data_IF_768859332958
#
_entry.id   IF_768859332958
#
_cell.length_a   1.000
_cell.length_b   1.000
_cell.length_c   1.000
_cell.angle_alpha   90.00
_cell.angle_beta   90.00
_cell.angle_gamma   90.00
#
_symmetry.space_group_name_H-M   'P 1'
#
loop_
_entity.id
_entity.type
_entity.pdbx_description
1 polymer ?
#
# COMPACT_ATOMS: atom_id res chain seq x y z
N UNK A 1 12.56 -4.70 -12.21
CA UNK A 1 12.75 -4.38 -10.53
C UNK A 1 13.72 -2.90 -10.41
N UNK A 2 14.89 -2.41 -10.82
CA UNK A 2 15.34 -1.30 -10.57
C UNK A 2 14.72 -0.07 -11.20
N UNK A 3 13.79 -0.32 -12.14
CA UNK A 3 12.94 0.85 -12.83
C UNK A 3 11.98 1.06 -11.68
N UNK A 4 11.12 -0.01 -10.65
CA UNK A 4 10.20 -0.12 -10.07
C UNK A 4 10.30 0.58 -8.41
N UNK A 5 11.89 0.41 -8.49
CA UNK A 5 12.11 0.92 -6.74
C UNK A 5 12.56 2.46 -7.25
N UNK A 6 13.12 2.47 -8.58
CA UNK A 6 13.64 4.05 -9.13
C UNK A 6 12.41 4.73 -9.27
N UNK A 7 10.88 4.71 -9.50
CA UNK A 7 9.72 5.35 -9.58
C UNK A 7 9.72 5.25 -8.37
N UNK A 8 9.08 4.00 -7.86
CA UNK A 8 8.04 3.99 -6.43
C UNK A 8 8.50 5.27 -4.94
N UNK A 9 10.39 4.54 -5.08
CA UNK A 9 10.79 4.85 -3.86
C UNK A 9 11.63 5.94 -4.24
N UNK A 10 12.50 5.91 -5.07
CA UNK A 10 13.66 7.18 -5.14
C UNK A 10 13.27 7.93 -5.21
N UNK A 11 12.29 7.89 -6.81
CA UNK A 11 11.36 8.93 -7.46
C UNK A 11 10.65 9.74 -6.02
N UNK A 12 10.08 9.13 -5.52
CA UNK A 12 9.02 9.60 -4.34
C UNK A 12 9.83 10.31 -3.43
N UNK A 13 11.03 9.94 -2.76
CA UNK A 13 12.04 10.67 -2.25
C UNK A 13 12.85 11.51 -2.85
N UNK A 14 12.81 12.11 -3.74
CA UNK A 14 13.77 13.13 -4.52
C UNK A 14 12.67 13.69 -4.65
N UNK A 15 11.06 13.84 -5.17
CA UNK A 15 9.73 14.54 -5.40
C UNK A 15 9.49 15.59 -3.81
N UNK A 16 9.32 14.54 -2.95
CA UNK A 16 9.16 14.74 -1.41
C UNK A 16 10.19 16.16 -0.82
N UNK A 17 11.35 15.51 -0.48
CA UNK A 17 12.51 16.13 -0.73
C UNK A 17 12.35 18.07 -0.95
N UNK A 18 12.48 17.73 -2.52
CA UNK A 18 11.72 18.96 -3.15
C UNK A 18 11.22 19.89 -2.98
N UNK A 19 9.77 19.06 -2.65
CA UNK A 19 8.31 19.91 -2.09
C UNK A 19 8.51 20.32 -0.70
N UNK A 20 9.11 20.02 0.01
CA UNK A 20 9.58 20.01 1.55
C UNK A 20 10.31 20.93 1.57
N UNK A 21 11.44 21.14 1.05
CA UNK A 21 12.01 22.48 0.70
C UNK A 21 11.09 23.79 0.31
N UNK A 22 10.14 23.69 -0.68
CA UNK A 22 9.62 25.08 -1.14
C UNK A 22 8.18 25.22 0.22
N UNK A 23 7.70 24.06 0.74
CA UNK A 23 7.02 24.34 2.10
C UNK A 23 8.04 24.67 3.46
N UNK A 24 8.72 24.64 3.10
CA UNK A 24 9.37 25.61 3.93
C UNK A 24 9.73 27.04 3.94
N UNK A 25 10.85 26.97 2.73
CA UNK A 25 10.93 28.38 2.31
C UNK A 25 9.83 29.35 1.75
N UNK A 26 8.57 28.81 2.03
CA UNK A 26 7.18 29.91 1.47
C UNK A 26 6.62 30.65 2.91
N UNK A 27 7.54 30.74 4.25
CA UNK A 27 6.76 31.10 4.92
C UNK A 27 6.24 30.72 5.70
N UNK A 28 6.61 29.24 6.13
CA UNK A 28 5.13 28.60 7.27
C UNK A 28 3.51 28.58 6.89
N UNK A 29 3.37 28.81 5.28
CA UNK A 29 1.66 28.41 5.15
C UNK A 29 2.13 26.54 5.02
N UNK A 30 2.76 25.91 5.31
CA UNK A 30 2.88 24.42 5.08
C UNK A 30 2.07 24.20 3.62
N UNK A 31 2.39 22.48 3.59
CA UNK A 31 1.19 21.91 2.98
C UNK A 31 1.20 20.85 3.11
N UNK A 32 0.43 20.29 2.57
CA UNK A 32 -0.08 18.59 2.63
C UNK A 32 0.95 17.69 1.37
N UNK A 33 1.31 16.56 1.78
CA UNK A 33 2.09 15.44 1.04
C UNK A 33 1.02 14.52 1.19
N UNK A 34 0.43 13.73 -0.20
CA UNK A 34 -0.11 12.61 0.09
C UNK A 34 0.43 11.91 -1.26
N UNK A 35 0.88 10.16 -0.47
CA UNK A 35 1.46 9.29 -0.59
C UNK A 35 1.08 8.49 -1.44
N UNK A 36 0.46 7.89 -2.54
CA UNK A 36 -0.63 7.12 -3.44
C UNK A 36 0.86 5.86 -2.89
N UNK A 37 -0.07 4.58 -1.64
CA UNK A 37 0.57 3.48 -1.69
C UNK A 37 -0.62 2.85 -2.20
N UNK A 38 -0.83 1.39 -1.63
CA UNK A 38 -1.67 0.37 -1.87
C UNK A 38 -1.87 -0.38 -0.54
N UNK A 39 -3.13 -1.13 -0.54
CA UNK A 39 -3.25 -2.67 0.12
C UNK A 39 -2.39 -3.32 0.20
N UNK A 40 -1.45 -3.01 -0.41
CA UNK A 40 -0.19 -4.07 -1.15
C UNK A 40 0.80 -3.97 -0.55
N UNK A 41 1.34 -2.24 0.24
CA UNK A 41 1.64 -2.06 1.21
C UNK A 41 1.77 -2.11 2.84
N UNK A 42 0.52 -3.15 3.08
CA UNK A 42 0.58 -3.41 4.61
C UNK A 42 0.10 -5.16 4.32
N UNK A 43 -0.50 -5.43 3.28
CA UNK A 43 -0.92 -7.26 3.17
C UNK A 43 -0.05 -7.65 1.86
N UNK A 44 0.61 -8.69 2.54
CA UNK A 44 1.77 -9.11 1.61
C UNK A 44 1.13 -10.23 0.98
N UNK A 45 0.79 -10.29 -0.63
CA UNK A 45 0.32 -11.09 -1.49
C UNK A 45 1.76 -12.07 -2.26
N UNK A 46 1.03 -13.02 -2.45
CA UNK A 46 2.32 -13.84 -3.56
C UNK A 46 2.42 -13.61 -4.76
N UNK A 47 3.61 -13.31 -5.12
CA UNK A 47 4.08 -13.17 -6.83
C UNK A 47 4.08 -11.50 -6.93
N UNK A 48 3.48 -11.05 -5.86
CA UNK A 48 4.04 -9.27 -5.96
C UNK A 48 5.41 -8.71 -4.69
N UNK A 49 5.86 -9.85 -4.75
CA UNK A 49 7.14 -9.40 -3.69
C UNK A 49 7.76 -7.95 -3.45
N UNK A 50 8.28 -7.32 -4.72
CA UNK A 50 8.66 -6.82 -5.54
C UNK A 50 8.09 -5.30 -5.22
N UNK A 51 6.89 -5.11 -5.24
CA UNK A 51 5.81 -4.12 -5.31
C UNK A 51 5.60 -4.12 -4.13
N UNK A 52 5.63 -5.11 -2.79
CA UNK A 52 5.70 -5.06 -1.32
C UNK A 52 6.94 -4.82 -0.35
N UNK A 53 7.67 -4.95 -1.19
CA UNK A 53 8.82 -4.47 -0.40
C UNK A 53 9.12 -2.76 -0.32
N UNK A 54 8.30 -2.35 -0.48
CA UNK A 54 8.15 -0.52 -0.84
C UNK A 54 7.28 -0.12 0.31
N UNK A 55 7.59 0.26 1.24
CA UNK A 55 6.66 0.47 2.51
C UNK A 55 6.68 1.51 2.86
N UNK A 56 6.30 2.57 2.35
CA UNK A 56 6.11 4.41 2.76
C UNK A 56 4.80 4.83 2.54
N UNK A 57 3.71 4.80 3.15
CA UNK A 57 2.60 5.09 3.04
C UNK A 57 1.62 6.15 3.22
N UNK A 58 0.56 6.99 2.45
CA UNK A 58 -0.66 7.79 3.33
C UNK A 58 -1.16 8.37 1.93
N UNK A 59 -1.96 6.96 1.59
CA UNK A 59 -3.35 6.67 1.21
C UNK A 59 -3.21 5.13 0.22
N UNK A 60 -4.42 4.17 0.76
CA UNK A 60 -4.26 2.76 0.62
C UNK A 60 -5.26 2.14 0.17
N UNK A 61 -5.30 2.22 -1.22
CA UNK A 61 -6.29 2.26 -2.26
C UNK A 61 -6.42 0.37 -2.57
N UNK A 62 -7.53 -0.31 -2.92
CA UNK A 62 -7.70 -1.25 -3.29
C UNK A 62 -7.81 -1.48 -4.84
N UNK A 63 -8.74 -2.85 -5.52
CA UNK A 63 -8.76 -1.98 -6.82
C UNK A 63 -9.45 -0.55 -7.13
N UNK A 64 -8.52 0.23 -8.15
CA UNK A 64 -9.31 1.73 -8.74
C UNK A 64 -9.73 1.20 -9.92
N UNK A 65 -10.70 1.75 -10.43
CA UNK A 65 -10.93 2.14 -12.16
C UNK A 65 -9.94 2.70 -12.74
N UNK A 66 -9.04 2.34 -13.49
CA UNK A 66 -8.29 2.76 -14.22
C UNK A 66 -7.31 2.02 -15.35
N UNK A 67 -6.75 2.54 -16.22
CA UNK A 67 -6.43 1.05 -16.98
C UNK A 67 -4.80 0.12 -16.41
N UNK A 68 -5.06 0.82 -15.38
CA UNK A 68 -3.65 -0.05 -14.34
C UNK A 68 -3.42 -1.37 -14.77
N UNK A 69 -4.02 -2.44 -13.93
CA UNK A 69 -4.26 -3.40 -14.24
C UNK A 69 -4.20 -4.15 -15.30
N UNK A 70 -4.88 -3.76 -16.51
CA UNK A 70 -5.44 -4.03 -17.72
C UNK A 70 -4.03 -3.36 -18.87
N UNK A 71 -3.80 -2.43 -19.22
CA UNK A 71 -2.83 -2.14 -20.22
C UNK A 71 -1.56 -1.65 -19.61
N UNK A 72 -1.80 -0.92 -18.51
CA UNK A 72 -0.55 0.08 -17.84
C UNK A 72 0.68 -0.94 -17.47
N UNK A 73 0.08 -1.82 -16.38
CA UNK A 73 0.93 -2.86 -15.48
C UNK A 73 1.61 -3.58 -16.81
N UNK A 74 3.03 -3.66 -16.44
CA UNK A 74 3.98 -4.38 -17.23
C UNK A 74 3.89 -6.25 -16.15
N UNK A 75 3.49 -6.58 -16.80
CA UNK A 75 3.68 -8.27 -16.82
C UNK A 75 4.90 -8.97 -16.95
N UNK A 76 5.66 -9.77 -15.72
CA UNK A 76 6.84 -11.14 -16.34
C UNK A 76 6.18 -12.06 -16.67
N UNK A 77 6.49 -12.87 -17.90
CA UNK A 77 6.25 -14.32 -17.93
C UNK A 77 6.33 -15.01 -16.80
N UNK A 78 4.95 -15.73 -16.57
CA UNK A 78 5.32 -16.75 -15.46
C UNK A 78 6.29 -17.90 -15.78
N UNK A 79 6.94 -18.15 -14.56
CA UNK A 79 7.72 -19.21 -15.14
C UNK A 79 7.12 -20.59 -14.68
N UNK A 80 7.51 -21.91 -15.57
CA UNK A 80 6.91 -22.80 -15.80
C UNK A 80 6.74 -24.22 -13.90
N UNK A 81 7.51 -23.36 -13.08
CA UNK A 81 7.44 -24.36 -11.66
C UNK A 81 5.95 -23.48 -11.11
N UNK A 82 5.88 -22.37 -11.26
CA UNK A 82 4.53 -22.05 -10.56
C UNK A 82 3.56 -21.71 -12.16
N UNK A 83 3.14 -22.51 -12.51
CA UNK A 83 1.88 -22.68 -13.60
C UNK A 83 1.12 -23.52 -13.26
N UNK A 84 1.02 -24.31 -12.04
CA UNK A 84 -0.21 -24.84 -11.04
C UNK A 84 -1.10 -24.01 -11.41
N UNK A 85 -2.80 -24.30 -11.40
CA UNK A 85 -3.45 -23.33 -10.79
C UNK A 85 -3.97 -23.17 -9.26
N UNK A 86 -3.36 -24.13 -8.33
CA UNK A 86 -3.12 -23.80 -7.19
C UNK A 86 -2.31 -23.22 -6.61
N UNK A 87 -1.04 -23.15 -7.12
CA UNK A 87 -0.26 -21.68 -7.23
C UNK A 87 -0.88 -20.57 -6.26
N UNK A 88 0.13 -20.24 -5.29
CA UNK A 88 -0.66 -18.99 -4.82
C UNK A 88 -0.19 -17.64 -5.32
N UNK A 89 0.33 -17.56 -6.34
CA UNK A 89 0.59 -16.41 -7.48
C UNK A 89 -0.45 -16.44 -8.40
N UNK A 90 -1.11 -17.59 -8.75
CA UNK A 90 -2.37 -18.19 -9.93
C UNK A 90 -3.03 -17.65 -9.24
N UNK A 91 -3.62 -17.93 -8.22
CA UNK A 91 -5.27 -17.60 -6.85
C UNK A 91 -4.80 -16.36 -6.73
N UNK A 92 -4.08 -15.71 -6.71
CA UNK A 92 -4.53 -14.19 -6.76
C UNK A 92 -4.41 -13.25 -7.86
N UNK A 93 -3.79 -13.82 -9.00
CA UNK A 93 -4.37 -13.60 -10.31
C UNK A 93 -5.54 -13.76 -10.69
N UNK A 94 -6.20 -14.82 -10.36
CA UNK A 94 -7.73 -15.07 -10.58
C UNK A 94 -8.81 -14.59 -9.63
N UNK A 95 -8.42 -14.29 -8.36
CA UNK A 95 -8.93 -13.29 -7.39
C UNK A 95 -8.95 -11.77 -7.89
N UNK A 96 -8.19 -11.01 -8.83
CA UNK A 96 -7.95 -9.54 -9.23
C UNK A 96 -8.94 -10.07 -10.57
N UNK A 97 -8.60 -10.56 -11.39
CA UNK A 97 -9.61 -10.69 -12.55
C UNK A 97 -10.79 -10.86 -11.98
N UNK A 98 -11.24 -11.30 -11.22
CA UNK A 98 -12.52 -11.79 -10.78
C UNK A 98 -13.18 -10.56 -9.91
N UNK A 99 -12.47 -9.30 -9.17
CA UNK A 99 -12.36 -8.84 -8.88
C UNK A 99 -12.51 -7.33 -9.75
N UNK A 100 -12.13 -7.27 -11.17
CA UNK A 100 -12.17 -6.32 -12.00
C UNK A 100 -13.59 -6.70 -13.28
N UNK A 101 -13.81 -8.06 -13.15
CA UNK A 101 -14.91 -8.64 -14.11
C UNK A 101 -16.52 -8.38 -13.12
N UNK A 102 -16.27 -8.37 -11.45
CA UNK A 102 -17.41 -7.95 -10.34
C UNK A 102 -17.61 -5.80 -10.00
N UNK A 103 -16.76 -5.70 -11.03
CA UNK A 103 -16.73 -4.28 -11.09
C UNK A 103 -16.50 -3.25 -9.20
N UNK A 104 -15.51 -4.47 -8.58
CA UNK A 104 -14.89 -4.24 -7.25
C UNK A 104 -13.90 -3.07 -7.14
N UNK A 105 -13.79 -2.23 -8.28
CA UNK A 105 -12.82 -1.22 -8.40
C UNK A 105 -13.83 -0.03 -7.73
N UNK A 106 -13.15 0.92 -7.06
CA UNK A 106 -13.27 2.43 -6.57
C UNK A 106 -13.22 3.20 -7.81
N UNK A 107 -14.07 3.69 -7.93
CA UNK A 107 -14.54 5.09 -9.17
C UNK A 107 -13.29 6.04 -8.89
N UNK A 108 -12.55 6.17 -9.96
CA UNK A 108 -11.58 7.37 -9.63
C UNK A 108 -11.92 8.73 -9.14
N UNK A 109 -13.25 8.76 -9.11
CA UNK A 109 -13.95 10.48 -9.09
C UNK A 109 -14.17 10.21 -7.78
N UNK A 110 -14.30 9.07 -6.92
CA UNK A 110 -14.85 9.20 -5.79
C UNK A 110 -13.98 9.11 -4.90
N UNK A 111 -12.17 8.25 -5.35
CA UNK A 111 -11.30 8.33 -4.50
C UNK A 111 -10.31 9.90 -4.36
N UNK A 112 -11.16 10.83 -5.79
CA UNK A 112 -10.63 12.19 -5.88
C UNK A 112 -11.31 13.04 -5.02
N UNK A 113 -12.66 12.58 -4.79
CA UNK A 113 -13.08 13.82 -3.92
C UNK A 113 -13.07 13.29 -2.78
N UNK A 114 -12.61 12.06 -1.86
CA UNK A 114 -12.16 11.61 -1.07
C UNK A 114 -10.99 12.41 -0.78
N UNK A 115 -9.98 12.46 -1.10
CA UNK A 115 -8.75 12.88 -0.78
C UNK A 115 -8.57 14.37 -1.29
N UNK A 116 -9.80 15.23 -1.95
CA UNK A 116 -9.91 16.38 -1.90
C UNK A 116 -10.45 16.87 -0.33
N UNK A 117 -11.95 16.19 0.18
CA UNK A 117 -12.05 15.95 0.99
C UNK A 117 -11.25 16.37 2.72
N UNK A 118 -9.84 15.49 2.48
CA UNK A 118 -8.69 15.70 3.63
C UNK A 118 -7.93 16.80 3.14
N UNK A 119 -8.04 17.39 2.16
CA UNK A 119 -7.30 18.42 1.62
C UNK A 119 -7.83 19.08 2.02
N UNK A 120 -9.34 19.64 2.10
CA UNK A 120 -10.09 20.53 2.52
C UNK A 120 -9.40 21.50 4.25
N UNK A 121 -9.40 22.85 4.41
CA UNK A 121 -9.10 23.19 5.40
C UNK A 121 -10.04 22.64 6.66
N UNK A 122 -9.37 22.62 7.95
CA UNK A 122 -10.41 22.04 9.34
C UNK A 122 -10.26 20.79 9.36
N UNK A 123 -10.15 19.65 8.68
CA UNK A 123 -10.12 18.38 8.69
C UNK A 123 -8.74 17.98 9.28
N UNK A 124 -8.67 16.73 10.15
CA UNK A 124 -7.96 16.02 11.01
C UNK A 124 -7.24 15.23 9.57
N UNK A 125 -6.08 15.32 8.73
CA UNK A 125 -5.52 14.15 8.30
C UNK A 125 -5.42 13.30 8.71
N UNK A 126 -5.99 11.80 8.38
CA UNK A 126 -5.01 10.34 8.80
C UNK A 126 -3.98 10.60 8.30
N UNK A 127 -3.01 9.64 9.01
CA UNK A 127 -1.68 8.81 8.54
C UNK A 127 -1.63 8.04 7.37
N UNK A 128 -3.13 7.04 7.62
CA UNK A 128 -3.29 5.88 6.87
C UNK A 128 -4.79 5.67 6.38
N UNK A 129 -5.14 6.08 5.12
CA UNK A 129 -6.41 6.02 4.86
C UNK A 129 -6.72 5.02 3.55
N UNK A 130 -7.48 4.22 4.41
CA UNK A 130 -7.86 2.45 3.15
C UNK A 130 -9.26 3.20 2.30
N UNK A 131 -9.28 3.09 1.46
CA UNK A 131 -10.47 3.90 0.42
C UNK A 131 -11.41 3.15 0.01
N UNK A 132 -11.19 1.75 0.44
CA UNK A 132 -12.27 0.70 0.19
C UNK A 132 -12.81 -0.43 1.08
N UNK A 133 -14.05 -0.66 2.00
CA UNK A 133 -14.32 -1.46 2.69
C UNK A 133 -13.77 -2.76 2.74
N UNK A 134 -13.66 -3.08 1.22
CA UNK A 134 -12.00 -4.88 1.18
C UNK A 134 -10.77 -4.46 1.44
N UNK A 135 -10.23 -2.89 1.28
CA UNK A 135 -9.25 -2.48 1.79
C UNK A 135 -8.68 -2.85 3.31
N UNK A 136 -10.04 -1.91 3.80
CA UNK A 136 -9.86 -1.73 5.17
C UNK A 136 -9.91 -3.37 6.14
N UNK A 137 -11.00 -4.21 5.19
CA UNK A 137 -11.11 -5.53 6.32
C UNK A 137 -9.49 -6.76 5.98
N UNK A 138 -9.00 -6.40 4.59
CA UNK A 138 -8.11 -7.03 4.39
C UNK A 138 -6.93 -6.69 5.30
N UNK A 139 -6.39 -5.20 5.66
CA UNK A 139 -5.65 -4.26 5.76
C UNK A 139 -6.11 -4.58 7.38
N UNK A 140 -7.39 -4.83 8.04
CA UNK A 140 -7.12 -5.34 9.89
C UNK A 140 -7.41 -6.54 9.73
N UNK A 141 -7.77 -7.88 9.37
CA UNK A 141 -6.86 -9.27 9.22
C UNK A 141 -5.67 -9.23 9.26
N UNK A 142 -4.91 -8.16 8.16
CA UNK A 142 -3.16 -8.95 8.11
C UNK A 142 -2.77 -8.26 9.63
N UNK A 143 -3.38 -7.27 9.87
CA UNK A 143 -2.87 -6.54 11.30
C UNK A 143 -3.11 -7.19 12.51
N UNK A 144 -3.89 -7.73 12.50
CA UNK A 144 -4.27 -8.44 13.74
C UNK A 144 -3.72 -9.73 14.21
N UNK A 145 -4.02 -10.73 12.94
CA UNK A 145 -2.58 -11.50 12.81
C UNK A 145 -1.13 -11.40 13.08
N UNK A 146 -0.63 -10.46 12.86
CA UNK A 146 0.56 -9.83 12.87
C UNK A 146 0.59 -9.85 14.62
N UNK A 147 -0.44 -8.48 14.78
CA UNK A 147 -0.24 -8.13 16.34
C UNK A 147 -0.85 -9.95 17.15
N UNK A 148 -1.31 -10.85 16.46
CA UNK A 148 -1.64 -12.20 17.29
C UNK A 148 0.22 -13.02 17.27
N UNK A 149 0.62 -12.90 16.25
CA UNK A 149 1.81 -13.44 16.08
C UNK A 149 2.86 -12.86 16.91
N UNK A 150 3.02 -11.25 17.34
CA UNK A 150 3.97 -10.43 17.93
C UNK A 150 3.60 -11.01 19.53
N UNK A 151 2.21 -11.30 20.00
CA UNK A 151 1.72 -11.44 20.89
C UNK A 151 2.02 -12.79 21.79
N UNK A 152 2.36 -14.13 20.80
CA UNK A 152 3.01 -15.48 21.20
C UNK A 152 4.27 -15.49 21.70
N UNK A 153 4.89 -14.57 21.02
CA UNK A 153 6.53 -14.55 21.13
C UNK A 153 6.61 -13.82 22.14
N UNK A 154 5.91 -13.04 22.86
CA UNK A 154 5.94 -11.39 23.71
C UNK A 154 7.09 -11.88 25.37
N UNK A 155 6.63 -12.68 25.85
CA UNK A 155 7.52 -13.44 26.70
C UNK A 155 9.18 -13.94 26.37
N UNK A 156 9.05 -13.79 25.26
CA UNK A 156 10.25 -14.65 24.87
C UNK A 156 11.24 -13.13 24.17
N UNK A 157 10.14 -12.65 23.78
CA UNK A 157 11.10 -10.85 23.33
C UNK A 157 11.62 -9.94 24.68
N UNK A 158 11.35 -10.20 25.72
CA UNK A 158 11.16 -9.22 27.42
C UNK A 158 12.91 -10.16 27.76
N UNK A 159 13.90 -9.72 26.38
CA UNK A 159 15.59 -10.10 26.92
C UNK A 159 15.72 -8.76 27.57
N UNK A 160 15.33 -7.68 27.66
CA UNK A 160 16.07 -6.45 28.43
C UNK A 160 15.67 -6.64 29.77
N UNK A 161 14.44 -7.50 30.43
CA UNK A 161 13.94 -8.09 31.75
C UNK A 161 14.80 -8.69 32.49
N UNK A 162 15.77 -9.52 31.50
CA UNK A 162 16.78 -10.57 32.18
C UNK A 162 17.96 -10.19 32.41
N UNK A 163 18.30 -8.74 32.17
CA UNK A 163 19.78 -8.03 32.80
C UNK A 163 19.42 -7.10 34.00
N UNK A 164 18.76 -7.74 34.74
CA UNK A 164 18.35 -6.94 36.38
C UNK A 164 19.26 -8.28 37.19
N UNK A 165 20.34 -8.85 37.63
CA UNK A 165 21.14 -9.25 38.30
C UNK A 165 22.49 -8.80 39.03
#
# INVERSE_FOLDING_TARGET
MHDQLETNFFGLVRVTLRALKIMRESGGRGGLLINISSLAGVCSFPGQAFYHAIHFCLVEPGSVKTNFETSSKKRIASHPAYADPSMPSRMLEAFVEQSLASGGAVEAADLAALLYHFASPGEKIPLYLPVSTTATGLITMSLTARLEGVDAVKELSAVDKKRVN
#
